data_IF_267778994131
#
_entry.id   IF_267778994131
#
_cell.length_a   1.000
_cell.length_b   1.000
_cell.length_c   1.000
_cell.angle_alpha   90.00
_cell.angle_beta   90.00
_cell.angle_gamma   90.00
#
_symmetry.space_group_name_H-M   'P 1'
#
loop_
_entity.id
_entity.type
_entity.pdbx_description
1 polymer ?
#
# COMPACT_ATOMS: atom_id res chain seq x y z
N UNK A 1 -24.55 -12.36 -62.79
CA UNK A 1 -23.66 -12.62 -61.51
C UNK A 1 -23.23 -11.48 -60.87
N UNK A 2 -23.34 -10.29 -60.73
CA UNK A 2 -23.08 -9.06 -60.08
C UNK A 2 -21.46 -8.72 -59.02
N UNK A 3 -20.24 -8.69 -59.07
CA UNK A 3 -19.14 -9.00 -58.89
C UNK A 3 -19.35 -7.71 -57.96
N UNK A 4 -19.24 -7.00 -56.54
CA UNK A 4 -19.15 -6.90 -55.85
C UNK A 4 -17.85 -5.72 -55.53
N UNK A 5 -17.21 -5.14 -56.02
CA UNK A 5 -15.82 -4.78 -56.10
C UNK A 5 -15.84 -4.22 -54.51
N UNK A 6 -14.70 -4.10 -54.26
CA UNK A 6 -14.18 -3.85 -52.77
C UNK A 6 -13.58 -2.66 -52.89
N UNK A 7 -13.64 -1.37 -52.02
CA UNK A 7 -13.49 -0.06 -52.19
C UNK A 7 -12.13 0.07 -51.76
N UNK A 8 -11.59 -0.57 -51.47
CA UNK A 8 -10.25 -0.18 -51.01
C UNK A 8 -9.12 -0.84 -51.30
N UNK A 9 -8.41 -0.87 -51.80
CA UNK A 9 -7.21 -1.36 -52.63
C UNK A 9 -6.04 -1.81 -51.83
N UNK A 10 -6.19 -1.10 -50.61
CA UNK A 10 -5.16 -1.10 -49.76
C UNK A 10 -5.38 -1.74 -48.26
N UNK A 11 -6.35 -2.06 -48.35
CA UNK A 11 -6.77 -2.88 -47.35
C UNK A 11 -7.70 -4.12 -47.58
N UNK A 12 -6.77 -4.88 -46.96
CA UNK A 12 -6.72 -6.62 -47.29
C UNK A 12 -8.27 -7.15 -46.95
N UNK A 13 -9.22 -7.78 -47.73
CA UNK A 13 -10.28 -8.57 -47.28
C UNK A 13 -9.89 -9.71 -46.41
N UNK A 14 -9.76 -8.87 -44.87
CA UNK A 14 -9.59 -10.32 -43.96
C UNK A 14 -8.04 -10.60 -43.39
N UNK A 15 -7.75 -10.72 -42.54
CA UNK A 15 -6.58 -11.66 -41.97
C UNK A 15 -6.34 -12.17 -41.06
N UNK A 16 -5.29 -12.60 -39.95
CA UNK A 16 -5.28 -13.82 -39.14
C UNK A 16 -5.62 -12.25 -37.41
N UNK A 17 -5.56 -11.24 -37.76
CA UNK A 17 -5.68 -10.20 -36.74
C UNK A 17 -6.76 -10.00 -37.00
N UNK A 18 -7.65 -10.13 -38.00
CA UNK A 18 -9.49 -9.64 -37.81
C UNK A 18 -10.53 -10.53 -37.27
N UNK A 19 -11.09 -9.86 -36.27
CA UNK A 19 -12.18 -10.27 -35.78
C UNK A 19 -13.33 -11.47 -36.23
N UNK A 20 -13.59 -12.50 -35.88
CA UNK A 20 -14.64 -12.96 -36.87
C UNK A 20 -16.00 -11.99 -36.50
N UNK A 21 -16.56 -11.74 -38.09
CA UNK A 21 -17.88 -10.69 -37.81
C UNK A 21 -18.67 -11.93 -37.41
N UNK A 22 -19.59 -11.70 -36.40
CA UNK A 22 -20.63 -11.87 -35.27
C UNK A 22 -21.68 -11.25 -35.79
N UNK A 23 -22.66 -12.00 -36.37
CA UNK A 23 -23.99 -10.81 -36.45
C UNK A 23 -25.04 -10.65 -34.87
N UNK A 24 -24.95 -9.56 -34.37
CA UNK A 24 -25.33 -9.56 -33.12
C UNK A 24 -27.14 -9.65 -33.53
N UNK A 25 -27.46 -9.51 -31.91
CA UNK A 25 -29.14 -8.76 -32.48
C UNK A 25 -29.06 -7.10 -32.37
N UNK A 26 -29.64 -6.74 -33.00
CA UNK A 26 -29.86 -5.08 -32.45
C UNK A 26 -29.85 -4.20 -31.42
N UNK A 27 -30.55 -4.96 -30.44
CA UNK A 27 -29.72 -4.78 -28.68
C UNK A 27 -28.49 -4.29 -28.33
N UNK A 28 -28.04 -5.98 -29.08
CA UNK A 28 -26.69 -5.80 -28.13
C UNK A 28 -26.01 -5.32 -28.88
N UNK A 29 -26.01 -4.59 -30.45
CA UNK A 29 -25.53 -3.67 -31.01
C UNK A 29 -25.06 -2.63 -31.01
N UNK A 30 -26.26 -2.05 -30.18
CA UNK A 30 -26.94 -0.56 -29.57
C UNK A 30 -26.15 -0.41 -28.16
N UNK A 31 -26.53 -1.82 -27.06
CA UNK A 31 -25.37 -1.75 -26.37
C UNK A 31 -23.89 -1.83 -26.44
N UNK A 32 -22.97 -2.35 -27.49
CA UNK A 32 -21.53 -2.37 -27.54
C UNK A 32 -21.47 -0.86 -27.98
N UNK A 33 -22.12 -0.44 -28.61
CA UNK A 33 -21.56 1.05 -29.48
C UNK A 33 -21.98 1.99 -28.18
N UNK A 34 -23.01 1.60 -27.36
CA UNK A 34 -22.70 2.71 -25.90
C UNK A 34 -21.46 2.37 -25.45
N UNK A 35 -21.20 1.59 -24.84
CA UNK A 35 -20.01 1.27 -24.37
C UNK A 35 -18.74 1.36 -24.68
N UNK A 36 -18.44 1.19 -26.40
CA UNK A 36 -17.54 1.59 -27.02
C UNK A 36 -17.35 3.57 -26.89
N UNK A 37 -18.45 3.96 -26.84
CA UNK A 37 -18.65 5.82 -26.64
C UNK A 37 -17.81 5.85 -25.09
N UNK A 38 -18.45 5.35 -24.07
CA UNK A 38 -18.32 5.56 -23.05
C UNK A 38 -17.11 5.11 -22.30
N UNK A 39 -16.08 4.20 -22.60
CA UNK A 39 -14.86 4.15 -22.93
C UNK A 39 -13.85 5.08 -23.74
N UNK A 40 -14.16 5.41 -24.83
CA UNK A 40 -14.21 6.47 -25.39
C UNK A 40 -13.84 7.83 -24.52
N UNK A 41 -15.47 8.48 -23.78
CA UNK A 41 -15.22 9.34 -22.98
C UNK A 41 -14.45 9.38 -21.91
N UNK A 42 -14.21 8.60 -21.02
CA UNK A 42 -13.33 7.93 -20.56
C UNK A 42 -11.92 7.85 -20.60
N UNK A 43 -11.65 8.13 -21.42
CA UNK A 43 -10.32 7.50 -22.41
C UNK A 43 -9.97 9.25 -22.33
N UNK A 44 -10.44 9.98 -22.68
CA UNK A 44 -10.63 11.75 -23.60
C UNK A 44 -10.38 12.23 -21.54
N UNK A 45 -11.24 11.90 -21.16
CA UNK A 45 -11.10 12.54 -19.63
C UNK A 45 -9.87 12.18 -19.32
N UNK A 46 -9.55 11.27 -19.09
CA UNK A 46 -8.20 10.70 -18.18
C UNK A 46 -6.86 11.37 -19.12
N UNK A 47 -6.88 11.45 -20.35
CA UNK A 47 -5.55 12.13 -21.30
C UNK A 47 -5.73 13.53 -21.00
N UNK A 48 -7.16 13.93 -20.55
CA UNK A 48 -7.24 15.90 -20.13
C UNK A 48 -6.72 15.77 -19.28
N UNK A 49 -6.70 15.16 -18.24
CA UNK A 49 -6.11 15.21 -17.06
C UNK A 49 -4.67 15.06 -16.75
N UNK A 50 -4.01 14.25 -17.49
CA UNK A 50 -2.67 13.62 -17.82
C UNK A 50 -2.44 15.09 -18.30
N UNK A 51 -2.90 15.79 -19.58
CA UNK A 51 -2.42 16.82 -20.23
C UNK A 51 -1.87 18.16 -18.92
N UNK A 52 -3.44 18.24 -18.33
CA UNK A 52 -3.49 19.56 -17.28
C UNK A 52 -2.10 19.03 -16.62
N UNK A 53 -2.12 17.85 -15.97
CA UNK A 53 -0.59 17.88 -14.68
C UNK A 53 0.47 18.16 -15.47
N UNK A 54 0.90 17.87 -16.91
CA UNK A 54 1.87 18.59 -17.27
C UNK A 54 2.39 19.57 -17.82
N UNK A 55 0.87 20.32 -17.75
CA UNK A 55 1.20 22.31 -17.88
C UNK A 55 1.39 22.79 -16.72
N UNK A 56 0.75 21.79 -15.72
CA UNK A 56 0.69 22.91 -14.31
C UNK A 56 -0.93 23.62 -14.42
N UNK A 57 -1.45 23.96 -15.22
CA UNK A 57 -2.75 23.78 -15.71
C UNK A 57 -3.77 23.27 -14.03
N UNK A 58 -4.38 24.25 -13.34
CA UNK A 58 -5.03 23.84 -12.72
C UNK A 58 -6.34 22.79 -12.52
N UNK A 59 -6.78 21.47 -12.46
CA UNK A 59 -7.70 20.73 -13.09
C UNK A 59 -8.61 21.35 -12.46
N UNK A 60 -9.93 22.26 -13.43
CA UNK A 60 -10.77 22.63 -13.38
C UNK A 60 -12.12 22.09 -12.92
N UNK A 61 -11.54 21.34 -11.21
CA UNK A 61 -12.83 21.00 -10.49
C UNK A 61 -13.72 21.97 -10.43
N UNK A 62 -15.40 21.63 -10.78
CA UNK A 62 -16.45 22.27 -11.09
C UNK A 62 -16.93 21.80 -9.40
N UNK A 63 -16.02 22.23 -8.38
CA UNK A 63 -16.40 22.43 -7.18
C UNK A 63 -16.52 24.27 -7.26
N UNK A 64 -17.23 24.72 -7.87
CA UNK A 64 -17.94 25.96 -7.76
C UNK A 64 -17.80 26.42 -6.53
N UNK A 65 -16.71 26.75 -5.34
CA UNK A 65 -16.23 27.02 -3.92
C UNK A 65 -17.93 28.02 -4.15
N UNK A 66 -18.65 27.35 -3.10
CA UNK A 66 -19.47 28.04 -1.60
C UNK A 66 -17.97 28.17 -0.88
N UNK A 67 -17.78 30.31 -1.69
CA UNK A 67 -16.90 30.95 -0.81
C UNK A 67 -17.52 30.62 0.67
N UNK A 68 -16.77 29.69 1.59
CA UNK A 68 -17.10 29.76 2.91
C UNK A 68 -15.75 30.75 3.09
N UNK A 69 -16.36 31.60 3.76
CA UNK A 69 -15.68 32.92 3.79
C UNK A 69 -14.83 32.01 5.05
N UNK A 70 -13.15 32.02 4.22
CA UNK A 70 -12.13 31.39 5.18
C UNK A 70 -12.26 32.09 6.30
N UNK A 71 -12.28 32.33 7.71
CA UNK A 71 -11.94 32.87 8.68
C UNK A 71 -10.90 33.59 8.32
N UNK A 72 -10.40 34.94 8.56
CA UNK A 72 -10.34 35.98 8.35
C UNK A 72 -8.50 35.80 9.20
N UNK A 73 -7.31 35.12 8.70
CA UNK A 73 -5.88 34.68 9.44
C UNK A 73 -5.57 35.78 10.67
N UNK A 74 -6.33 36.01 11.48
CA UNK A 74 -5.77 37.84 11.99
C UNK A 74 -3.96 37.43 12.31
N UNK A 75 -3.80 35.96 12.51
CA UNK A 75 -2.52 35.86 12.85
C UNK A 75 -1.25 35.45 11.83
N UNK A 76 -0.75 36.49 10.79
CA UNK A 76 0.23 35.42 9.80
C UNK A 76 1.15 34.49 10.72
N UNK A 77 0.81 33.31 9.73
CA UNK A 77 1.67 32.27 10.62
C UNK A 77 3.37 32.74 10.55
N UNK A 78 3.71 33.54 11.61
CA UNK A 78 5.39 34.03 11.94
C UNK A 78 6.00 32.89 11.52
N UNK A 79 7.37 32.89 10.58
CA UNK A 79 8.63 32.50 10.44
C UNK A 79 8.18 31.03 11.16
N UNK A 80 8.30 29.87 10.12
CA UNK A 80 8.31 28.12 10.69
C UNK A 80 8.65 27.67 11.91
N UNK A 81 8.01 28.33 13.28
CA UNK A 81 8.19 27.90 14.47
C UNK A 81 8.36 26.64 14.46
N UNK A 82 10.03 25.88 14.65
CA UNK A 82 10.24 25.01 14.90
C UNK A 82 9.31 24.29 16.28
N UNK A 83 8.51 22.88 16.30
CA UNK A 83 7.71 22.50 16.84
C UNK A 83 8.99 22.37 18.26
N UNK A 84 8.24 22.73 19.33
CA UNK A 84 8.98 21.61 20.97
C UNK A 84 9.27 20.47 20.46
N UNK A 85 10.39 20.01 21.28
CA UNK A 85 10.58 18.47 21.28
C UNK A 85 8.86 17.60 21.67
N UNK A 86 8.47 18.28 22.76
CA UNK A 86 7.51 17.72 23.59
C UNK A 86 6.07 17.65 22.61
N UNK A 87 6.18 18.45 21.77
CA UNK A 87 4.75 18.78 20.41
C UNK A 87 5.07 17.78 19.59
N UNK A 88 6.68 17.58 19.00
CA UNK A 88 6.91 16.63 18.45
C UNK A 88 6.43 15.36 18.91
N UNK A 89 7.03 14.71 19.84
CA UNK A 89 6.70 13.58 20.66
C UNK A 89 5.69 13.13 20.86
N UNK A 90 4.55 14.20 21.31
CA UNK A 90 3.21 13.97 21.52
C UNK A 90 2.43 13.98 20.10
N UNK A 91 2.48 14.45 19.12
CA UNK A 91 2.24 13.94 17.50
C UNK A 91 2.55 12.97 17.33
N UNK A 92 2.92 12.07 17.45
CA UNK A 92 3.43 10.57 17.68
C UNK A 92 4.25 10.76 16.01
N UNK A 93 5.34 11.52 15.64
CA UNK A 93 5.66 11.79 14.44
C UNK A 93 7.30 10.99 14.46
N UNK A 94 7.42 11.00 16.27
CA UNK A 94 8.61 9.98 16.15
C UNK A 94 8.61 8.13 16.00
N UNK A 95 7.34 7.87 16.44
CA UNK A 95 6.48 6.59 16.02
C UNK A 95 6.64 6.21 14.94
N UNK A 96 7.51 5.00 14.53
CA UNK A 96 7.70 4.22 13.51
C UNK A 96 6.24 3.07 13.35
N UNK A 97 5.53 3.40 12.03
CA UNK A 97 4.41 2.76 11.62
C UNK A 97 5.41 0.58 12.08
N UNK A 98 4.62 -0.17 12.73
CA UNK A 98 5.14 -1.44 12.70
C UNK A 98 4.72 -1.88 11.24
N UNK A 99 5.94 -2.73 10.65
CA UNK A 99 5.47 -3.86 9.74
C UNK A 99 4.30 -4.43 9.83
N UNK A 100 3.45 -4.31 8.83
CA UNK A 100 2.40 -5.27 8.88
C UNK A 100 2.68 -6.02 7.12
N UNK A 101 2.87 -7.30 7.32
CA UNK A 101 3.36 -7.96 6.00
C UNK A 101 1.87 -7.71 5.27
N UNK A 102 1.42 -7.79 4.24
CA UNK A 102 0.76 -8.02 3.18
C UNK A 102 -0.07 -9.55 3.56
N UNK A 103 -1.53 -9.42 3.80
CA UNK A 103 -2.07 -10.59 3.34
C UNK A 103 -1.48 -11.76 2.18
N UNK A 104 -0.76 -12.69 2.51
CA UNK A 104 -0.57 -13.67 1.14
C UNK A 104 -1.82 -14.74 1.35
N UNK A 105 -1.99 -14.89 -0.21
CA UNK A 105 -2.71 -15.77 -0.64
C UNK A 105 -2.22 -16.80 -0.05
N UNK A 106 -3.23 -18.49 0.59
CA UNK A 106 -2.77 -19.57 0.15
C UNK A 106 -2.92 -20.25 -1.11
N UNK A 107 -1.52 -20.31 -1.58
CA UNK A 107 -1.57 -20.84 -2.98
C UNK A 107 -2.65 -22.77 -3.03
N UNK A 108 -1.97 -23.21 -2.00
CA UNK A 108 -2.87 -24.37 -2.13
C UNK A 108 -4.23 -24.57 -1.33
N UNK A 109 -4.81 -23.44 -0.82
CA UNK A 109 -6.12 -23.60 -0.57
C UNK A 109 -6.97 -22.65 -2.04
N UNK A 110 -5.96 -22.11 -2.45
CA UNK A 110 -6.45 -21.86 -3.94
C UNK A 110 -6.86 -22.68 -4.97
N UNK A 111 -5.77 -23.47 -5.40
CA UNK A 111 -5.78 -25.06 -5.61
C UNK A 111 -6.32 -26.04 -5.91
N UNK A 112 -6.60 -26.07 -4.53
CA UNK A 112 -7.92 -26.65 -3.83
C UNK A 112 -8.93 -25.89 -4.49
N UNK A 113 -9.49 -25.01 -4.18
CA UNK A 113 -10.76 -24.61 -4.11
C UNK A 113 -10.41 -24.64 -5.84
N UNK A 114 -9.78 -24.38 -7.16
CA UNK A 114 -9.52 -24.49 -8.55
C UNK A 114 -10.37 -26.10 -8.84
N UNK A 115 -9.46 -27.13 -7.95
CA UNK A 115 -9.98 -28.66 -8.35
C UNK A 115 -11.20 -28.83 -7.87
N UNK A 116 -12.10 -28.36 -7.19
CA UNK A 116 -13.09 -28.68 -6.68
C UNK A 116 -14.13 -28.01 -7.20
N UNK A 117 -14.05 -26.76 -7.84
CA UNK A 117 -14.95 -26.08 -9.44
C UNK A 117 -14.44 -27.06 -10.11
N UNK A 118 -13.45 -27.43 -10.71
CA UNK A 118 -13.42 -28.21 -12.05
C UNK A 118 -13.99 -29.52 -12.15
N UNK A 119 -14.12 -30.05 -10.70
CA UNK A 119 -14.36 -31.60 -10.52
C UNK A 119 -16.06 -31.90 -10.12
N UNK A 120 -16.19 -30.47 -9.40
CA UNK A 120 -17.92 -31.08 -8.92
C UNK A 120 -18.48 -29.81 -9.26
N UNK A 121 -18.16 -29.01 -9.80
CA UNK A 121 -18.82 -27.49 -10.53
C UNK A 121 -19.51 -26.72 -9.56
N UNK A 122 -18.66 -27.09 -8.12
CA UNK A 122 -19.40 -26.17 -7.00
C UNK A 122 -18.39 -25.35 -6.24
N UNK A 123 -18.23 -23.83 -6.15
CA UNK A 123 -17.18 -23.05 -6.02
C UNK A 123 -17.02 -23.12 -4.50
N UNK A 124 -17.53 -23.90 -3.91
CA UNK A 124 -17.87 -24.07 -2.20
C UNK A 124 -16.25 -23.85 -2.01
N UNK A 125 -15.67 -23.02 -1.16
CA UNK A 125 -14.44 -23.20 -0.47
C UNK A 125 -14.27 -24.07 0.12
N UNK A 126 -13.35 -25.54 -0.15
CA UNK A 126 -13.20 -26.40 1.64
C UNK A 126 -13.17 -25.76 2.56
N UNK A 127 -13.78 -25.69 3.89
CA UNK A 127 -14.03 -25.64 4.74
C UNK A 127 -12.68 -25.89 5.71
N UNK A 128 -11.78 -25.34 5.16
CA UNK A 128 -10.50 -25.23 6.13
C UNK A 128 -10.87 -24.56 7.85
N UNK A 129 -10.78 -25.53 8.61
CA UNK A 129 -10.83 -25.61 9.74
C UNK A 129 -10.14 -23.56 10.28
N UNK A 130 -10.45 -22.59 10.43
CA UNK A 130 -9.75 -21.55 10.66
C UNK A 130 -9.04 -21.93 11.91
N UNK A 131 -7.39 -22.05 11.84
CA UNK A 131 -6.64 -22.15 12.66
C UNK A 131 -6.80 -20.46 13.05
N UNK A 132 -7.55 -20.08 14.03
CA UNK A 132 -7.42 -19.14 14.49
C UNK A 132 -6.25 -18.90 15.37
N UNK A 133 -5.16 -18.44 14.27
CA UNK A 133 -4.03 -17.98 14.71
C UNK A 133 -4.09 -17.31 16.57
N UNK A 134 -3.93 -17.55 17.74
CA UNK A 134 -4.27 -17.02 18.68
C UNK A 134 -3.43 -15.48 18.35
N UNK A 135 -4.25 -14.69 18.89
CA UNK A 135 -3.20 -13.22 18.70
C UNK A 135 -2.07 -13.17 19.62
N UNK A 136 -1.10 -13.26 18.87
CA UNK A 136 0.00 -13.06 19.48
C UNK A 136 0.59 -11.78 20.06
N UNK A 137 0.29 -11.93 21.52
CA UNK A 137 0.11 -10.59 22.10
C UNK A 137 1.67 -9.94 21.42
N UNK A 138 1.75 -9.12 21.58
CA UNK A 138 3.24 -8.22 20.56
C UNK A 138 4.11 -8.46 22.03
N UNK A 139 5.47 -8.75 21.90
CA UNK A 139 6.63 -8.63 22.65
C UNK A 139 6.56 -7.60 22.99
N UNK A 140 6.00 -7.21 24.76
CA UNK A 140 6.45 -6.00 25.73
C UNK A 140 7.91 -5.73 24.95
N UNK A 141 8.65 -4.80 24.20
CA UNK A 141 10.02 -4.59 23.97
C UNK A 141 10.00 -3.86 24.87
N UNK A 142 10.33 -4.02 26.36
CA UNK A 142 10.80 -2.84 27.08
C UNK A 142 11.87 -2.33 26.48
N UNK A 143 12.22 -1.12 26.07
CA UNK A 143 13.43 -0.04 25.27
C UNK A 143 14.22 -0.22 27.05
N UNK A 144 15.04 -1.08 27.21
CA UNK A 144 16.10 -0.89 28.50
C UNK A 144 16.77 0.58 28.16
N UNK A 145 16.50 1.20 28.91
CA UNK A 145 17.65 2.33 28.69
C UNK A 145 18.90 2.26 28.75
N UNK A 146 19.58 2.25 27.59
CA UNK A 146 20.88 2.37 27.66
C UNK A 146 22.08 2.88 28.12
N UNK A 147 21.07 3.93 29.37
CA UNK A 147 21.70 4.71 30.36
C UNK A 147 22.10 3.85 31.58
N UNK A 148 20.47 2.67 31.81
CA UNK A 148 20.67 2.21 32.65
C UNK A 148 21.81 1.07 32.56
N UNK A 149 21.95 0.61 31.58
CA UNK A 149 22.93 -0.76 31.25
C UNK A 149 23.95 -0.69 31.26
N UNK A 150 24.62 1.14 31.38
CA UNK A 150 25.88 1.41 31.09
C UNK A 150 26.46 1.37 32.78
N UNK A 151 24.70 2.41 33.79
CA UNK A 151 25.37 2.52 35.22
C UNK A 151 25.89 0.75 35.59
N UNK A 152 24.85 -0.24 35.33
CA UNK A 152 25.06 -1.40 35.65
C UNK A 152 26.17 -1.84 35.36
N UNK A 153 26.66 -2.38 34.11
CA UNK A 153 28.14 -2.08 33.69
C UNK A 153 28.98 -2.12 34.50
N UNK A 154 29.31 -0.33 34.64
CA UNK A 154 30.06 -0.21 35.70
C UNK A 154 30.28 -0.39 37.11
N UNK A 155 29.03 -0.77 37.70
CA UNK A 155 28.98 -1.19 39.23
C UNK A 155 29.35 -2.42 39.31
N UNK A 156 29.15 -3.03 37.77
CA UNK A 156 29.93 -4.44 38.00
C UNK A 156 31.64 -4.05 37.80
N UNK A 157 31.70 -3.51 37.11
CA UNK A 157 33.32 -3.27 36.85
C UNK A 157 33.71 -2.66 38.14
N UNK A 158 33.42 -2.11 38.67
CA UNK A 158 34.09 -1.72 39.93
C UNK A 158 33.78 -2.42 41.04
N UNK A 159 32.53 -3.12 41.06
CA UNK A 159 32.89 -4.21 42.02
C UNK A 159 33.34 -5.32 41.75
N UNK A 160 34.14 -5.61 40.75
CA UNK A 160 34.77 -6.50 40.04
C UNK A 160 36.66 -6.07 40.61
N UNK A 161 36.91 -5.24 39.88
CA UNK A 161 37.92 -4.43 40.73
C UNK A 161 38.04 -4.65 42.27
N UNK A 162 37.43 -4.03 42.93
CA UNK A 162 37.22 -4.24 44.23
C UNK A 162 37.67 -5.77 44.54
N UNK A 163 36.87 -7.15 44.20
CA UNK A 163 37.07 -8.08 44.70
C UNK A 163 38.80 -8.71 44.15
N UNK A 164 39.10 -8.04 42.70
CA UNK A 164 40.31 -8.43 42.93
C UNK A 164 41.77 -7.85 43.71
N UNK A 165 41.03 -6.62 43.90
CA UNK A 165 42.32 -5.91 44.62
C UNK A 165 42.43 -6.67 46.47
N UNK A 166 41.29 -6.67 46.37
CA UNK A 166 40.86 -7.57 47.95
C UNK A 166 41.88 -9.09 48.01
N UNK A 167 41.73 -9.49 47.17
CA UNK A 167 42.04 -10.67 46.36
C UNK A 167 43.73 -11.04 46.34
N UNK A 168 44.45 -9.84 45.64
CA UNK A 168 45.73 -9.69 45.47
C UNK A 168 46.26 -9.42 47.20
N UNK A 169 45.47 -8.34 47.74
CA UNK A 169 45.95 -7.93 49.19
C UNK A 169 46.19 -8.92 50.19
N UNK A 170 45.27 -9.95 50.17
CA UNK A 170 45.28 -11.56 50.67
C UNK A 170 46.26 -12.12 50.58
N UNK A 171 46.47 -12.09 49.26
CA UNK A 171 47.91 -13.08 48.59
C UNK A 171 49.28 -12.85 49.09
N UNK A 172 48.91 -11.54 49.04
CA UNK A 172 50.19 -11.10 49.72
C UNK A 172 50.51 -10.83 51.68
N UNK A 173 49.68 -11.17 52.00
CA UNK A 173 49.63 -11.28 53.40
C UNK A 173 49.50 -12.95 53.66
N UNK A 174 49.73 -13.92 52.45
CA UNK A 174 49.95 -15.14 53.09
C UNK A 174 51.53 -16.19 52.58
N UNK A 175 52.17 -14.91 52.25
CA UNK A 175 53.83 -14.97 52.14
C UNK A 175 54.92 -13.98 52.88
#
# INVERSE_FOLDING_TARGET
MLTMEWPSKNVSRGGILHPRKVQYNPQTKDYLKMLVNESKMAMTQLRKSEYNLRDYEPIATSRKNSRKKLPKVVIRPGSSKRRSYDSIVKSGALERELFVPKPTVNREAEKMRLQNSMSQGNDGSPKIPDEKSLPRKPLKYKPSNRFDQLVQEIRIEKNGLRKWTNLVKLRNIRT
#
